data_IF_297121432388
#
_entry.id   IF_297121432388
#
_cell.length_a   1.000
_cell.length_b   1.000
_cell.length_c   1.000
_cell.angle_alpha   90.00
_cell.angle_beta   90.00
_cell.angle_gamma   90.00
#
_symmetry.space_group_name_H-M   'P 1'
#
loop_
_entity.id
_entity.type
_entity.pdbx_description
1 polymer ?
#
# COMPACT_ATOMS: atom_id res chain seq x y z
N UNK A 1 -16.86 12.98 -4.13
CA UNK A 1 -16.75 12.44 -3.22
C UNK A 1 -16.95 10.71 -3.60
N UNK A 2 -18.07 10.49 -3.66
CA UNK A 2 -18.50 8.71 -4.10
C UNK A 2 -17.50 8.18 -4.72
N UNK A 3 -17.53 8.72 -6.10
CA UNK A 3 -17.08 8.65 -7.72
C UNK A 3 -15.09 8.57 -7.34
N UNK A 4 -15.03 9.35 -6.57
CA UNK A 4 -13.22 9.25 -5.95
C UNK A 4 -12.47 7.98 -5.27
N UNK A 5 -13.94 8.03 -4.16
CA UNK A 5 -13.37 6.88 -3.37
C UNK A 5 -13.55 5.22 -3.94
N UNK A 6 -15.07 5.07 -4.91
CA UNK A 6 -15.10 4.34 -5.94
C UNK A 6 -13.36 3.85 -6.84
N UNK A 7 -13.09 5.07 -7.47
CA UNK A 7 -11.95 4.88 -8.42
C UNK A 7 -10.58 4.64 -7.67
N UNK A 8 -10.63 5.42 -6.60
CA UNK A 8 -9.32 5.40 -5.69
C UNK A 8 -9.49 3.85 -4.89
N UNK A 9 -10.41 3.18 -4.46
CA UNK A 9 -10.48 1.90 -3.94
C UNK A 9 -10.33 0.97 -5.07
N UNK A 10 -10.83 1.04 -6.22
CA UNK A 10 -10.55 -0.14 -7.20
C UNK A 10 -9.61 -0.26 -7.26
N UNK A 11 -8.45 0.99 -7.70
CA UNK A 11 -7.28 1.36 -7.85
C UNK A 11 -6.10 0.61 -6.86
N UNK A 12 -6.70 1.01 -6.04
CA UNK A 12 -5.96 0.70 -4.58
C UNK A 12 -5.72 -0.89 -4.27
N UNK A 13 -7.30 -1.55 -4.98
CA UNK A 13 -7.45 -2.89 -4.28
C UNK A 13 -6.63 -3.98 -5.67
N UNK A 14 -7.09 -3.06 -7.21
CA UNK A 14 -6.43 -3.56 -8.39
C UNK A 14 -4.98 -4.32 -8.28
N UNK A 15 -4.55 -2.85 -7.53
CA UNK A 15 -2.60 -3.11 -7.59
C UNK A 15 -2.44 -4.46 -6.16
N UNK A 16 -3.36 -4.77 -6.13
CA UNK A 16 -2.41 -6.19 -5.34
C UNK A 16 -2.15 -7.42 -6.43
N UNK A 17 -3.30 -7.82 -7.79
CA UNK A 17 -2.97 -8.23 -8.87
C UNK A 17 -1.98 -7.57 -9.51
N UNK A 18 -1.94 -6.49 -9.86
CA UNK A 18 -0.54 -5.29 -10.99
C UNK A 18 0.90 -5.43 -10.39
N UNK A 19 1.88 -5.75 -11.31
CA UNK A 19 2.90 -5.79 -10.70
C UNK A 19 3.58 -4.66 -10.58
N UNK A 20 4.31 -4.36 -9.00
CA UNK A 20 5.06 -3.53 -8.47
C UNK A 20 6.47 -2.75 -8.61
N UNK A 21 7.18 -4.27 -8.83
CA UNK A 21 8.17 -4.34 -8.97
C UNK A 21 9.14 -5.29 -10.05
N UNK A 22 9.71 -4.70 -11.06
CA UNK A 22 10.24 -5.53 -11.93
C UNK A 22 11.83 -5.70 -11.90
N UNK A 23 12.61 -6.54 -11.20
CA UNK A 23 13.75 -6.70 -10.80
C UNK A 23 14.15 -7.24 -12.04
N UNK A 24 15.66 -6.11 -12.63
CA UNK A 24 16.41 -6.28 -13.69
C UNK A 24 17.24 -7.96 -14.05
N UNK A 25 17.63 -8.64 -12.33
CA UNK A 25 18.61 -9.52 -12.88
C UNK A 25 17.29 -11.09 -12.14
N UNK A 26 16.55 -10.62 -11.72
CA UNK A 26 15.57 -11.92 -11.32
C UNK A 26 14.44 -12.57 -11.73
N UNK A 27 13.84 -11.89 -12.89
CA UNK A 27 13.27 -12.07 -13.92
C UNK A 27 11.44 -12.04 -13.72
N UNK A 28 11.43 -12.14 -12.44
CA UNK A 28 9.72 -12.71 -11.53
C UNK A 28 9.46 -11.23 -10.96
N UNK A 29 8.00 -10.77 -12.06
CA UNK A 29 7.42 -9.73 -11.72
C UNK A 29 7.12 -10.08 -9.93
N UNK A 30 6.95 -8.61 -9.48
CA UNK A 30 6.60 -8.87 -8.00
C UNK A 30 5.33 -7.78 -8.07
N UNK A 31 4.52 -8.67 -7.45
CA UNK A 31 3.32 -8.23 -6.87
C UNK A 31 2.41 -8.94 -5.57
N UNK A 32 2.38 -7.68 -4.96
CA UNK A 32 1.69 -8.46 -3.78
C UNK A 32 0.69 -10.10 -3.59
N UNK A 33 0.22 -10.08 -4.60
CA UNK A 33 -0.63 -11.89 -5.07
C UNK A 33 0.41 -12.44 -4.65
N UNK A 34 1.55 -12.30 -6.02
CA UNK A 34 3.06 -13.50 -6.39
C UNK A 34 3.32 -13.89 -5.36
N UNK A 35 3.66 -12.71 -4.21
CA UNK A 35 4.57 -12.31 -3.17
C UNK A 35 3.58 -13.19 -1.78
N UNK A 36 2.34 -12.67 -1.94
CA UNK A 36 1.28 -13.49 -0.87
C UNK A 36 1.07 -15.37 -1.00
N UNK A 37 1.24 -15.25 -2.10
CA UNK A 37 0.68 -16.79 -3.20
C UNK A 37 0.01 -17.36 -1.98
N UNK A 38 -0.46 -18.76 -1.74
CA UNK A 38 -0.85 -19.35 -1.00
C UNK A 38 -0.92 -19.20 0.58
N UNK A 39 -0.45 -18.68 1.50
CA UNK A 39 0.34 -18.03 2.50
C UNK A 39 -1.02 -17.58 3.12
N UNK A 40 -1.80 -16.65 2.14
CA UNK A 40 -2.77 -15.65 2.73
C UNK A 40 -3.47 -16.41 3.91
N UNK A 41 -3.74 -17.54 4.28
CA UNK A 41 -4.16 -17.94 5.80
C UNK A 41 -3.34 -17.98 6.97
N UNK A 42 -1.88 -18.12 6.46
CA UNK A 42 -1.19 -18.10 8.06
C UNK A 42 -0.53 -16.65 7.90
N UNK A 43 -0.37 -15.34 7.09
CA UNK A 43 -0.21 -14.27 7.28
C UNK A 43 -2.24 -13.52 8.07
N UNK A 44 -2.99 -14.17 7.63
CA UNK A 44 -3.97 -13.88 8.93
C UNK A 44 -4.16 -14.27 10.48
N UNK A 45 -3.91 -15.30 10.34
CA UNK A 45 -3.92 -16.12 11.57
C UNK A 45 -2.59 -15.87 12.60
N UNK A 46 -1.23 -16.19 11.79
CA UNK A 46 0.28 -16.13 12.49
C UNK A 46 1.15 -14.97 12.30
N UNK A 47 0.39 -14.35 11.24
CA UNK A 47 1.29 -13.16 10.36
C UNK A 47 1.38 -12.07 11.36
N UNK A 48 2.99 -11.02 11.12
CA UNK A 48 2.73 -9.77 11.70
C UNK A 48 1.65 -8.93 11.55
N UNK A 49 1.55 -7.86 12.35
CA UNK A 49 0.77 -6.96 12.75
C UNK A 49 0.76 -6.20 11.43
N UNK A 50 1.83 -6.14 11.02
CA UNK A 50 2.32 -5.19 9.73
C UNK A 50 1.85 -6.01 8.30
N UNK A 51 1.89 -7.56 8.37
CA UNK A 51 1.83 -8.15 7.29
C UNK A 51 -0.38 -8.16 7.43
N UNK A 52 -0.69 -8.11 8.39
CA UNK A 52 -2.22 -8.10 8.69
C UNK A 52 -2.48 -6.45 8.18
N UNK A 53 -2.22 -5.53 8.54
CA UNK A 53 -2.10 -4.19 8.18
C UNK A 53 -2.07 -4.05 6.46
N UNK A 54 -1.23 -4.60 5.79
CA UNK A 54 -1.32 -4.80 4.41
C UNK A 54 -1.93 -5.09 3.82
N UNK A 55 -2.32 -6.52 4.30
CA UNK A 55 -3.41 -7.04 3.67
C UNK A 55 -4.92 -6.58 3.57
N UNK A 56 -5.26 -6.23 4.93
CA UNK A 56 -6.40 -5.23 5.22
C UNK A 56 -6.79 -4.22 4.55
N UNK A 57 -4.98 -3.30 4.50
CA UNK A 57 -5.83 -2.40 3.17
C UNK A 57 -6.40 -2.45 2.66
N UNK A 58 -5.86 -3.66 0.86
CA UNK A 58 -6.54 -4.22 0.24
C UNK A 58 -7.77 -3.76 0.17
N UNK A 59 -8.28 -4.88 1.55
CA UNK A 59 -9.87 -5.21 1.69
C UNK A 59 -10.60 -4.31 1.96
N UNK A 60 -10.25 -3.26 2.94
CA UNK A 60 -10.60 -1.92 3.25
C UNK A 60 -11.02 -1.19 1.90
N UNK A 61 -9.86 -1.28 0.93
CA UNK A 61 -9.82 -0.24 -0.50
C UNK A 61 -11.11 -1.19 -1.48
N UNK A 62 -10.66 -2.65 -1.44
CA UNK A 62 -12.08 -3.09 -2.16
C UNK A 62 -13.47 -3.09 -1.54
N UNK A 63 -14.10 -2.52 -0.62
CA UNK A 63 -15.02 -2.31 0.67
C UNK A 63 -15.17 -1.25 -0.19
N UNK A 64 -14.20 -0.19 -0.66
CA UNK A 64 -14.46 1.28 -0.44
C UNK A 64 -15.16 1.47 -1.82
N UNK A 65 -14.68 0.28 -3.06
CA UNK A 65 -15.03 0.20 -4.29
C UNK A 65 -16.62 -0.10 -4.12
N UNK A 66 -16.85 -1.26 -3.46
CA UNK A 66 -18.22 -1.85 -3.47
C UNK A 66 -19.14 -0.88 -3.44
N UNK A 67 -18.81 -0.18 -1.84
CA UNK A 67 -19.58 0.99 -1.09
C UNK A 67 -20.01 2.05 -1.80
N UNK A 68 -18.82 2.68 -2.79
CA UNK A 68 -19.06 3.99 -3.58
C UNK A 68 -20.12 3.14 -4.97
N UNK A 69 -19.43 2.27 -5.34
CA UNK A 69 -20.13 1.60 -6.86
C UNK A 69 -21.90 1.55 -6.33
N UNK A 70 -21.96 0.99 -5.08
CA UNK A 70 -24.28 1.09 -4.49
C UNK A 70 -24.30 2.65 -3.88
N UNK A 71 -23.76 3.71 -4.22
CA UNK A 71 -23.40 4.77 -3.84
C UNK A 71 -23.33 5.56 -2.57
N UNK A 72 -23.06 4.72 -1.71
CA UNK A 72 -22.90 4.52 -0.07
C UNK A 72 -21.67 5.55 0.35
N UNK A 73 -21.77 6.17 1.11
CA UNK A 73 -20.38 6.95 2.15
C UNK A 73 -19.93 6.30 2.66
N UNK A 74 -18.37 5.92 2.43
CA UNK A 74 -17.98 5.23 3.53
C UNK A 74 -16.66 6.02 4.13
N UNK A 75 -17.06 7.11 4.56
CA UNK A 75 -15.90 7.81 5.09
C UNK A 75 -14.87 7.13 6.01
N UNK A 76 -15.02 6.63 6.93
CA UNK A 76 -14.19 5.76 7.70
C UNK A 76 -13.73 4.65 7.37
N UNK A 77 -14.18 4.02 6.18
CA UNK A 77 -13.28 2.73 5.37
C UNK A 77 -12.42 3.33 4.72
N UNK A 78 -12.84 4.68 4.10
CA UNK A 78 -11.89 5.16 3.02
C UNK A 78 -10.41 5.64 3.92
N UNK A 79 -10.89 6.51 4.92
CA UNK A 79 -10.13 6.76 5.97
C UNK A 79 -9.01 5.30 6.42
N UNK A 80 -9.04 4.54 6.84
CA UNK A 80 -8.12 3.67 7.28
C UNK A 80 -7.87 2.28 5.93
N UNK A 81 -8.69 2.54 5.06
CA UNK A 81 -7.41 2.55 3.48
C UNK A 81 -6.74 2.92 3.30
N UNK A 82 -7.17 4.06 3.38
CA UNK A 82 -5.56 5.12 3.07
C UNK A 82 -4.55 5.11 4.07
N UNK A 83 -4.66 4.97 5.38
CA UNK A 83 -3.96 5.26 6.51
C UNK A 83 -2.62 3.98 6.85
N UNK A 84 -3.67 2.34 5.94
CA UNK A 84 -2.91 1.64 6.10
C UNK A 84 -1.14 1.81 5.71
N UNK A 85 -1.00 2.23 4.72
CA UNK A 85 0.09 2.76 3.90
C UNK A 85 1.00 3.62 4.66
N UNK A 86 0.31 4.28 5.08
CA UNK A 86 0.87 5.66 5.82
C UNK A 86 1.24 5.09 7.13
N UNK A 87 0.99 4.38 8.14
CA UNK A 87 1.05 3.58 9.02
C UNK A 87 2.71 2.59 8.77
N UNK A 88 2.28 1.81 7.95
CA UNK A 88 3.42 1.28 7.57
C UNK A 88 4.83 2.01 7.30
N UNK A 89 4.61 3.22 6.30
CA UNK A 89 5.50 3.55 5.39
C UNK A 89 5.91 4.30 7.05
N UNK A 90 5.42 4.59 7.70
CA UNK A 90 6.05 5.29 8.77
C UNK A 90 6.79 4.55 10.09
N UNK A 91 6.12 3.32 10.36
CA UNK A 91 7.05 2.05 11.35
C UNK A 91 8.35 1.25 10.14
N UNK A 92 8.31 1.72 9.01
CA UNK A 92 9.34 1.26 8.61
C UNK A 92 10.65 2.18 8.76
N UNK A 93 9.92 3.22 7.89
CA UNK A 93 10.99 4.87 8.33
C UNK A 93 11.76 5.06 9.24
N UNK A 94 10.78 4.82 10.34
CA UNK A 94 11.64 5.05 11.85
C UNK A 94 11.98 4.15 12.22
N UNK A 95 12.44 2.84 11.51
CA UNK A 95 13.08 1.53 12.01
C UNK A 95 14.20 1.39 10.62
N UNK A 96 14.82 2.22 9.63
CA UNK A 96 14.87 1.76 8.44
C UNK A 96 16.91 1.79 9.00
N UNK A 97 17.14 1.64 10.12
CA UNK A 97 18.69 2.00 10.36
C UNK A 97 18.68 0.20 10.99
N UNK A 98 18.03 -0.48 11.46
CA UNK A 98 17.92 -1.73 12.04
C UNK A 98 17.63 -2.58 11.06
N UNK A 99 16.36 -2.09 9.98
CA UNK A 99 16.67 -2.77 8.72
C UNK A 99 17.73 -2.88 7.74
N UNK A 100 18.50 -1.72 7.89
CA UNK A 100 20.07 -1.67 7.07
C UNK A 100 20.77 -2.45 7.85
N UNK A 101 21.05 -2.67 9.25
CA UNK A 101 22.01 -3.94 9.75
C UNK A 101 21.42 -5.09 9.81
N UNK A 102 20.13 -4.94 9.58
CA UNK A 102 19.41 -6.37 9.46
C UNK A 102 19.92 -7.26 7.93
N UNK A 103 19.72 -6.48 6.82
CA UNK A 103 20.37 -6.65 5.56
C UNK A 103 21.63 -7.14 5.30
N UNK A 104 22.67 -6.97 5.82
CA UNK A 104 24.16 -7.27 5.89
C UNK A 104 24.77 -6.33 4.58
N UNK A 105 23.76 -5.24 4.30
CA UNK A 105 24.49 -4.48 2.47
C UNK A 105 25.35 -3.90 2.41
N UNK A 106 26.52 -3.99 1.64
CA UNK A 106 28.04 -4.03 1.48
C UNK A 106 28.02 -2.73 1.13
N UNK A 107 26.85 -1.89 1.10
CA UNK A 107 27.02 -0.39 0.67
C UNK A 107 25.83 0.58 1.48
N UNK A 108 26.13 1.16 2.18
CA UNK A 108 25.18 2.44 2.91
C UNK A 108 24.14 2.80 2.05
N UNK A 109 23.18 2.51 2.14
CA UNK A 109 21.79 3.32 1.60
C UNK A 109 21.05 3.81 2.01
N UNK A 110 21.69 5.01 2.14
CA UNK A 110 20.81 6.19 2.93
C UNK A 110 18.84 6.03 2.79
N UNK A 111 18.59 5.47 3.79
CA UNK A 111 16.53 5.13 3.09
C UNK A 111 16.35 6.40 3.52
N UNK A 112 17.17 7.27 4.64
CA UNK A 112 16.51 8.39 4.92
C UNK A 112 16.44 9.86 3.62
N UNK A 113 17.44 9.37 2.40
CA UNK A 113 18.16 10.17 1.13
C UNK A 113 16.46 9.43 0.53
N UNK A 114 15.39 9.82 0.61
CA UNK A 114 14.17 9.29 -0.71
C UNK A 114 14.56 9.62 -2.20
N UNK A 115 15.28 10.50 -2.54
CA UNK A 115 16.09 10.39 -4.02
C UNK A 115 16.71 9.71 -4.42
N UNK A 116 17.26 9.00 -3.45
CA UNK A 116 18.63 8.21 -3.98
C UNK A 116 17.96 6.84 -4.47
N UNK A 117 16.95 6.68 -2.57
CA UNK A 117 15.85 5.30 -2.80
C UNK A 117 15.45 5.18 -4.12
N UNK A 118 14.99 6.96 -4.71
CA UNK A 118 14.01 6.60 -6.13
C UNK A 118 14.70 6.79 -7.39
N UNK A 119 16.35 7.05 -7.63
CA UNK A 119 17.29 7.16 -8.40
C UNK A 119 17.62 5.21 -8.40
N UNK A 120 17.71 4.82 -7.42
CA UNK A 120 18.28 3.45 -7.34
C UNK A 120 16.94 2.44 -7.99
N UNK A 121 15.85 2.79 -7.47
CA UNK A 121 14.51 1.94 -7.64
C UNK A 121 13.47 1.86 -8.78
N UNK A 122 13.14 3.38 -9.25
CA UNK A 122 12.62 3.97 -9.56
C UNK A 122 12.09 3.78 -11.09
N UNK A 123 13.04 2.95 -12.23
CA UNK A 123 13.55 2.09 -12.94
C UNK A 123 12.67 0.71 -12.99
N UNK A 124 12.61 0.48 -11.62
CA UNK A 124 11.99 -0.87 -11.24
C UNK A 124 10.71 -0.85 -11.21
N UNK A 125 9.96 0.30 -10.51
CA UNK A 125 9.08 0.25 -10.35
C UNK A 125 7.99 0.64 -11.39
N UNK A 126 6.69 -0.41 -11.24
CA UNK A 126 5.73 -0.43 -11.85
C UNK A 126 4.28 0.09 -11.68
N UNK A 127 3.47 0.02 -12.65
CA UNK A 127 2.18 0.25 -12.35
C UNK A 127 1.37 0.58 -10.98
N UNK A 128 1.63 -0.86 -10.70
CA UNK A 128 0.81 -1.32 -9.47
C UNK A 128 1.46 -0.46 -8.09
N UNK A 129 2.51 -0.42 -8.00
CA UNK A 129 2.89 0.77 -6.54
C UNK A 129 2.23 2.36 -6.94
N UNK A 130 2.54 2.58 -8.11
CA UNK A 130 1.67 3.86 -8.20
C UNK A 130 -0.29 4.06 -7.92
N UNK A 131 -0.41 2.92 -8.70
CA UNK A 131 -1.80 2.69 -7.95
C UNK A 131 -2.48 2.46 -6.66
N UNK A 132 -1.17 1.53 -5.98
CA UNK A 132 -1.40 1.58 -4.67
C UNK A 132 -0.86 2.61 -3.63
N UNK A 133 -0.18 3.45 -3.77
CA UNK A 133 0.02 4.73 -3.24
C UNK A 133 -0.89 5.67 -3.50
N UNK A 134 -1.14 6.12 -4.83
CA UNK A 134 -2.31 7.22 -5.63
C UNK A 134 -3.50 6.97 -5.32
N UNK A 135 -4.10 5.28 -4.92
CA UNK A 135 -5.31 5.43 -4.25
C UNK A 135 -5.36 5.28 -3.10
N UNK A 136 -4.49 5.06 -2.18
CA UNK A 136 -4.36 5.42 -0.81
C UNK A 136 -4.39 6.60 -0.05
N UNK A 137 -3.95 7.55 -0.95
CA UNK A 137 -3.58 9.15 -0.83
C UNK A 137 -5.00 9.86 -1.36
N UNK A 138 -5.44 9.27 -2.00
CA UNK A 138 -6.92 9.47 -2.71
C UNK A 138 -8.04 9.52 -1.46
N UNK A 139 -7.99 8.34 -0.93
CA UNK A 139 -9.08 7.39 -0.10
C UNK A 139 -8.67 8.36 1.27
N UNK A 140 -7.69 8.01 1.73
CA UNK A 140 -6.96 9.11 3.07
C UNK A 140 -7.19 10.60 3.29
N UNK A 141 -7.31 11.40 1.93
CA UNK A 141 -8.05 12.91 2.19
C UNK A 141 -9.44 12.72 1.63
N UNK A 142 -9.89 11.75 0.74
CA UNK A 142 -11.33 11.97 1.20
C UNK A 142 -12.57 11.23 2.19
N UNK A 143 -11.48 10.61 3.04
CA UNK A 143 -11.79 9.98 4.01
C UNK A 143 -11.92 10.33 4.90
N UNK A 144 -10.99 11.80 5.06
CA UNK A 144 -11.00 12.53 5.99
C UNK A 144 -11.50 13.99 6.07
N UNK A 145 -11.58 14.03 4.48
CA UNK A 145 -13.10 15.47 4.18
C UNK A 145 -14.36 14.66 4.68
N UNK A 146 -14.89 13.51 4.56
CA UNK A 146 -16.42 12.97 4.80
C UNK A 146 -16.44 13.08 5.99
N UNK A 147 -15.33 12.14 7.19
CA UNK A 147 -15.37 11.90 8.22
C UNK A 147 -15.68 13.79 8.81
N UNK A 148 -14.53 14.08 8.70
CA UNK A 148 -13.96 15.37 9.58
C UNK A 148 -14.91 16.99 9.17
N UNK A 149 -15.13 16.64 7.70
CA UNK A 149 -16.01 17.85 7.39
C UNK A 149 -17.36 17.87 7.63
N UNK A 150 -18.18 16.81 8.09
CA UNK A 150 -19.33 16.71 9.03
C UNK A 150 -20.10 17.51 10.01
N UNK A 151 -18.92 18.31 10.62
CA UNK A 151 -19.39 19.63 11.36
C UNK A 151 -19.18 20.83 10.66
#
# INVERSE_FOLDING_TARGET
MRFMIFLAGAAMAASYFVTWVEPPFAGQEISPSVLIGTDLQAIITDGTWQARVFVGGFVLAALCALLGALGRTAGLVALLAGASPVVLLVHYYLRAEDVQADLGLPFSVNFQDLGQVYELLGDFLRAGLWMYAGGAAVLLLAGMSVTFGRR
#
